data_IF_194897717108
#
_entry.id   IF_194897717108
#
_cell.length_a   1.000
_cell.length_b   1.000
_cell.length_c   1.000
_cell.angle_alpha   90.00
_cell.angle_beta   90.00
_cell.angle_gamma   90.00
#
_symmetry.space_group_name_H-M   'P 1'
#
loop_
_entity.id
_entity.type
_entity.pdbx_description
1 polymer ?
#
# COMPACT_ATOMS: atom_id res chain seq x y z
N UNK A 1 -36.50 57.26 17.48
CA UNK A 1 -36.01 58.97 17.56
C UNK A 1 -34.99 57.83 18.84
N UNK A 2 -33.41 57.00 18.15
CA UNK A 2 -32.33 56.71 18.36
C UNK A 2 -32.40 55.55 19.75
N UNK A 3 -31.80 54.38 19.20
CA UNK A 3 -30.32 54.38 18.90
C UNK A 3 -30.18 52.72 18.07
N UNK A 4 -29.48 52.57 17.10
CA UNK A 4 -29.23 51.12 16.69
C UNK A 4 -27.33 51.11 16.57
N UNK A 5 -26.40 50.93 18.36
CA UNK A 5 -25.47 50.72 17.76
C UNK A 5 -24.79 49.75 19.03
N UNK A 6 -25.28 48.96 19.36
CA UNK A 6 -24.51 48.27 20.31
C UNK A 6 -24.04 46.89 20.28
N UNK A 7 -24.10 45.97 18.84
CA UNK A 7 -24.43 45.03 18.30
C UNK A 7 -23.12 44.48 17.20
N UNK A 8 -22.18 45.84 17.20
CA UNK A 8 -20.82 45.42 16.80
C UNK A 8 -19.75 44.21 17.47
N UNK A 9 -19.89 43.68 18.04
CA UNK A 9 -18.91 42.78 18.98
C UNK A 9 -18.67 41.97 18.19
N UNK A 10 -18.02 41.52 17.32
CA UNK A 10 -17.37 39.76 17.74
C UNK A 10 -18.03 38.84 16.90
N UNK A 11 -18.37 39.41 15.56
CA UNK A 11 -18.30 38.56 14.17
C UNK A 11 -17.07 38.12 13.81
N UNK A 12 -16.43 37.18 14.48
CA UNK A 12 -15.35 36.75 14.88
C UNK A 12 -15.61 35.64 12.99
N UNK A 13 -14.26 35.72 12.44
CA UNK A 13 -14.51 34.76 11.60
C UNK A 13 -14.36 33.33 11.80
N UNK A 14 -15.17 32.67 11.52
CA UNK A 14 -15.32 31.22 11.42
C UNK A 14 -14.33 30.49 10.41
N UNK A 15 -13.13 30.64 10.96
CA UNK A 15 -11.87 29.57 9.86
C UNK A 15 -12.93 28.21 9.45
N UNK A 16 -13.10 28.39 8.02
CA UNK A 16 -13.82 27.28 7.33
C UNK A 16 -13.58 26.30 7.91
N UNK A 17 -14.36 25.22 8.52
CA UNK A 17 -14.31 23.67 8.94
C UNK A 17 -13.87 22.97 7.65
N UNK A 18 -12.04 22.67 7.66
CA UNK A 18 -11.44 21.56 6.91
C UNK A 18 -12.53 20.14 7.32
N UNK A 19 -13.07 20.17 5.96
CA UNK A 19 -13.48 18.45 6.17
C UNK A 19 -12.69 17.81 6.23
N UNK A 20 -12.66 16.54 7.13
CA UNK A 20 -12.27 15.69 7.24
C UNK A 20 -11.52 15.11 5.71
N UNK A 21 -10.00 15.28 5.77
CA UNK A 21 -9.75 14.54 4.16
C UNK A 21 -10.24 13.42 4.15
N UNK A 22 -11.00 13.13 3.38
CA UNK A 22 -10.89 11.50 2.94
C UNK A 22 -9.49 11.08 2.41
N UNK A 23 -8.82 9.61 3.19
CA UNK A 23 -7.72 8.96 2.38
C UNK A 23 -8.35 8.40 1.06
N UNK A 24 -7.36 8.96 0.27
CA UNK A 24 -7.21 8.18 -1.59
C UNK A 24 -7.33 7.19 -0.97
N UNK A 25 -7.84 6.19 -1.28
CA UNK A 25 -8.03 4.56 -1.63
C UNK A 25 -6.99 4.63 -2.93
N UNK A 26 -6.12 4.50 -3.23
CA UNK A 26 -5.28 3.96 -3.97
C UNK A 26 -4.35 2.99 -3.60
N UNK A 27 -5.44 1.91 -5.23
CA UNK A 27 -4.93 0.82 -4.76
C UNK A 27 -2.96 0.21 -4.76
N UNK A 28 -2.62 0.80 -3.69
CA UNK A 28 -1.34 0.48 -3.35
C UNK A 28 -1.26 -0.69 -2.28
N UNK A 29 -0.27 -1.31 -2.17
CA UNK A 29 -0.05 -2.49 -1.15
C UNK A 29 0.07 -1.62 0.16
N UNK A 30 -1.45 -2.11 0.62
CA UNK A 30 -1.33 -1.57 2.39
C UNK A 30 -0.46 -2.33 3.02
N UNK A 31 0.37 -1.82 3.31
CA UNK A 31 1.53 -2.52 4.24
C UNK A 31 1.01 -2.71 5.62
N UNK A 32 0.24 -3.61 6.93
CA UNK A 32 -0.32 -3.13 7.97
C UNK A 32 0.65 -2.57 8.79
N UNK A 33 0.35 -1.44 9.05
CA UNK A 33 1.22 -0.58 10.60
C UNK A 33 0.48 -1.42 11.75
N UNK A 34 2.06 -2.23 12.32
CA UNK A 34 1.71 -2.86 13.72
C UNK A 34 2.36 -2.12 14.40
N UNK A 35 1.36 -1.22 15.20
CA UNK A 35 1.78 -0.76 16.48
C UNK A 35 2.26 -1.45 17.91
N UNK A 36 2.59 -1.05 18.54
CA UNK A 36 3.58 -2.00 19.32
C UNK A 36 2.51 -2.43 20.81
N UNK A 37 1.79 -3.57 20.76
CA UNK A 37 0.73 -3.86 21.70
C UNK A 37 0.04 -4.99 21.60
N UNK A 38 -0.48 -5.81 19.88
CA UNK A 38 -1.00 -6.44 19.85
C UNK A 38 -0.31 -8.05 19.31
N UNK A 39 -0.16 -8.34 20.61
CA UNK A 39 -0.09 -10.18 19.82
C UNK A 39 -1.05 -10.70 19.20
N UNK A 40 -1.73 -10.14 18.64
CA UNK A 40 -2.61 -10.82 17.59
C UNK A 40 -2.50 -10.21 16.05
N UNK A 41 -1.73 -9.77 16.15
CA UNK A 41 -1.39 -9.38 14.69
C UNK A 41 -1.00 -10.83 13.72
N UNK A 42 -1.21 -10.48 12.51
CA UNK A 42 -0.82 -11.83 11.95
C UNK A 42 0.93 -12.50 11.64
N UNK A 43 1.22 -13.35 11.98
CA UNK A 43 2.67 -13.09 12.15
C UNK A 43 3.58 -13.13 11.08
N UNK A 44 4.39 -12.33 11.55
CA UNK A 44 5.61 -11.74 10.11
C UNK A 44 5.65 -13.27 8.96
N UNK A 45 5.50 -14.44 9.58
CA UNK A 45 5.70 -15.56 8.34
C UNK A 45 4.31 -15.79 7.58
N UNK A 46 2.37 -15.70 8.20
CA UNK A 46 1.73 -15.24 7.53
C UNK A 46 2.23 -14.37 6.54
N UNK A 47 2.28 -13.00 7.44
CA UNK A 47 2.10 -11.66 6.29
C UNK A 47 3.49 -11.79 4.68
N UNK A 48 4.68 -12.97 5.15
CA UNK A 48 5.02 -13.30 4.19
C UNK A 48 5.03 -13.98 3.12
N UNK A 49 3.73 -15.12 3.98
CA UNK A 49 3.35 -15.97 3.26
C UNK A 49 2.18 -15.39 2.10
N UNK A 50 1.53 -14.71 2.75
CA UNK A 50 0.14 -13.74 1.66
C UNK A 50 1.11 -12.83 0.69
N UNK A 51 2.06 -12.16 0.96
CA UNK A 51 3.36 -11.26 -0.28
C UNK A 51 3.87 -12.62 -1.39
N UNK A 52 3.90 -13.25 -0.93
CA UNK A 52 4.57 -14.76 -1.84
C UNK A 52 3.67 -14.74 -2.84
N UNK A 53 1.97 -15.19 -2.25
CA UNK A 53 1.15 -15.59 -2.75
C UNK A 53 0.52 -14.01 -3.66
N UNK A 54 0.52 -12.77 -3.00
CA UNK A 54 0.54 -11.79 -3.95
C UNK A 54 1.33 -11.79 -5.47
N UNK A 55 2.51 -11.87 -5.18
CA UNK A 55 3.47 -11.78 -6.23
C UNK A 55 2.88 -12.83 -7.55
N UNK A 56 2.66 -13.95 -6.99
CA UNK A 56 2.58 -14.98 -7.78
C UNK A 56 1.30 -14.45 -8.98
N UNK A 57 0.42 -13.82 -7.98
CA UNK A 57 -1.03 -13.02 -8.54
C UNK A 57 -0.62 -12.47 -9.63
N UNK A 58 -0.08 -11.45 -9.13
CA UNK A 58 0.87 -10.23 -9.79
C UNK A 58 0.96 -11.14 -11.41
N UNK A 59 2.03 -11.97 -11.19
CA UNK A 59 2.62 -12.13 -12.44
C UNK A 59 1.79 -13.03 -13.41
N UNK A 60 0.71 -13.56 -12.63
CA UNK A 60 -0.21 -14.72 -13.90
C UNK A 60 -1.39 -13.03 -14.25
N UNK A 61 -1.54 -12.16 -13.55
CA UNK A 61 -2.60 -11.06 -13.99
C UNK A 61 -1.53 -10.59 -15.67
N UNK A 62 -0.42 -10.27 -14.93
CA UNK A 62 0.09 -9.55 -16.12
C UNK A 62 0.30 -10.37 -17.51
N UNK A 63 0.79 -11.58 -17.52
CA UNK A 63 0.47 -12.97 -18.52
C UNK A 63 -0.50 -12.67 -19.23
N UNK A 64 -1.91 -12.86 -18.29
CA UNK A 64 -3.46 -12.30 -18.60
C UNK A 64 -3.36 -11.18 -19.48
N UNK A 65 -2.88 -10.26 -19.14
CA UNK A 65 -3.11 -8.93 -20.07
C UNK A 65 -2.36 -8.88 -21.29
N UNK A 66 -0.90 -9.54 -20.83
CA UNK A 66 -0.15 -9.39 -22.46
C UNK A 66 -0.82 -10.43 -23.16
N UNK A 67 -1.44 -11.47 -23.01
CA UNK A 67 -2.12 -12.65 -23.62
C UNK A 67 -3.26 -11.91 -24.56
N UNK A 68 -4.15 -11.34 -23.64
CA UNK A 68 -5.36 -10.70 -24.06
C UNK A 68 -4.98 -9.37 -25.25
N UNK A 69 -3.85 -8.33 -24.78
CA UNK A 69 -3.20 -7.70 -25.63
C UNK A 69 -2.68 -8.24 -26.78
N UNK A 70 -1.93 -9.18 -27.14
CA UNK A 70 -1.34 -9.92 -28.19
C UNK A 70 -3.03 -10.30 -29.20
N UNK A 71 -3.65 -11.18 -28.19
CA UNK A 71 -5.16 -11.75 -28.89
C UNK A 71 -6.22 -10.15 -29.58
N UNK A 72 -5.36 -8.88 -29.25
CA UNK A 72 -6.28 -7.79 -29.82
C UNK A 72 -7.63 -7.37 -28.97
N UNK A 73 -7.85 -7.69 -28.19
CA UNK A 73 -8.73 -7.43 -27.41
C UNK A 73 -8.75 -5.96 -26.82
N UNK A 74 -9.84 -5.79 -26.26
CA UNK A 74 -9.66 -4.02 -25.73
C UNK A 74 -8.76 -4.23 -24.52
N UNK A 75 -7.77 -4.28 -24.07
CA UNK A 75 -6.78 -3.86 -23.52
C UNK A 75 -5.59 -3.12 -23.82
N UNK A 76 -5.60 -1.92 -23.08
CA UNK A 76 -4.79 -0.85 -23.55
C UNK A 76 -2.91 -0.81 -22.75
N UNK A 77 -2.50 -0.75 -23.69
CA UNK A 77 -0.50 -1.10 -24.28
C UNK A 77 -0.01 -0.67 -22.54
N UNK A 78 -0.75 0.24 -21.95
CA UNK A 78 -0.25 1.12 -20.85
C UNK A 78 -0.14 0.29 -19.55
N UNK A 79 -1.30 -0.36 -19.62
CA UNK A 79 -2.47 -1.26 -18.48
C UNK A 79 -0.88 -2.50 -18.52
N UNK A 80 -0.55 -3.07 -19.89
CA UNK A 80 0.10 -4.46 -19.77
C UNK A 80 1.13 -3.89 -19.36
N UNK A 81 1.82 -2.51 -19.93
CA UNK A 81 3.47 -2.36 -19.38
C UNK A 81 3.31 -2.17 -17.46
N UNK A 82 2.25 -1.19 -17.06
CA UNK A 82 2.18 -1.01 -15.51
C UNK A 82 1.89 -2.51 -14.86
N UNK A 83 1.31 -3.18 -15.05
CA UNK A 83 1.59 -4.68 -14.73
C UNK A 83 2.01 -5.70 -14.80
N UNK A 84 2.97 -5.23 -15.55
CA UNK A 84 4.65 -6.08 -16.50
C UNK A 84 5.65 -5.73 -15.08
N UNK A 85 5.64 -4.33 -15.03
CA UNK A 85 6.65 -3.20 -14.00
C UNK A 85 6.24 -3.96 -12.68
N UNK A 86 4.77 -3.64 -12.20
CA UNK A 86 4.47 -3.59 -11.40
C UNK A 86 5.12 -5.49 -10.72
N UNK A 87 5.04 -6.47 -11.27
CA UNK A 87 5.13 -7.47 -11.33
C UNK A 87 6.31 -7.79 -11.30
N UNK A 88 7.30 -7.14 -11.90
CA UNK A 88 8.79 -7.22 -11.88
C UNK A 88 9.48 -6.73 -10.47
N UNK A 89 8.64 -5.47 -10.16
CA UNK A 89 9.21 -4.93 -9.07
C UNK A 89 9.12 -5.58 -7.64
N UNK A 90 7.84 -6.51 -7.25
CA UNK A 90 7.55 -7.21 -6.82
C UNK A 90 8.50 -8.66 -6.32
N UNK A 91 9.00 -8.80 -7.73
CA UNK A 91 9.45 -10.25 -7.48
C UNK A 91 11.16 -9.93 -7.03
N UNK A 92 11.71 -8.78 -7.29
CA UNK A 92 12.79 -8.14 -6.97
C UNK A 92 12.75 -8.03 -5.00
N UNK A 93 11.72 -7.32 -4.61
CA UNK A 93 11.40 -6.79 -3.28
C UNK A 93 11.38 -8.51 -3.02
N UNK A 94 10.91 -9.44 -3.39
CA UNK A 94 10.84 -10.77 -2.94
C UNK A 94 12.74 -11.41 -3.06
N UNK A 95 13.01 -11.35 -3.61
CA UNK A 95 14.40 -11.97 -3.99
C UNK A 95 15.89 -11.32 -2.57
N UNK A 96 15.10 -9.96 -2.60
CA UNK A 96 15.86 -9.57 -1.30
C UNK A 96 15.54 -9.70 0.26
N UNK A 97 14.20 -9.60 0.30
CA UNK A 97 13.47 -10.40 1.62
C UNK A 97 13.95 -11.92 1.37
N UNK A 98 13.81 -12.49 0.53
CA UNK A 98 14.31 -14.13 0.74
C UNK A 98 16.05 -14.16 1.47
N UNK A 99 16.80 -12.85 0.70
CA UNK A 99 18.14 -12.71 0.49
C UNK A 99 17.94 -12.13 2.44
N UNK A 100 17.33 -11.35 3.10
CA UNK A 100 17.33 -10.88 4.56
C UNK A 100 17.03 -11.81 5.42
N UNK A 101 16.08 -12.60 4.76
CA UNK A 101 15.10 -13.86 5.52
C UNK A 101 16.65 -14.84 6.29
N UNK A 102 17.04 -15.40 5.09
CA UNK A 102 18.37 -16.14 4.91
C UNK A 102 19.30 -15.28 5.92
N UNK A 103 20.02 -14.56 5.52
CA UNK A 103 20.91 -13.81 6.69
C UNK A 103 20.60 -13.83 8.07
N UNK A 104 19.61 -13.33 8.17
CA UNK A 104 18.45 -13.34 9.89
C UNK A 104 18.48 -14.85 10.49
N UNK A 105 18.57 -15.78 9.59
CA UNK A 105 18.50 -17.24 10.49
C UNK A 105 20.20 -17.55 10.65
N UNK A 106 20.55 -16.99 10.13
CA UNK A 106 22.29 -17.56 9.71
C UNK A 106 22.66 -16.40 10.93
N UNK A 107 22.70 -15.28 11.36
CA UNK A 107 22.40 -14.71 12.49
C UNK A 107 22.50 -15.04 13.72
N UNK A 108 21.26 -15.72 13.63
CA UNK A 108 20.09 -15.94 15.07
C UNK A 108 21.43 -17.32 15.36
N UNK A 109 21.34 -18.32 14.79
CA UNK A 109 22.29 -19.33 14.56
C UNK A 109 23.54 -19.17 14.76
N UNK A 110 24.76 -18.05 14.59
CA UNK A 110 25.93 -17.53 14.45
C UNK A 110 26.06 -17.01 16.04
N UNK A 111 24.44 -16.37 16.90
CA UNK A 111 24.85 -15.87 17.90
C UNK A 111 24.51 -16.59 19.03
N UNK A 112 23.99 -18.23 19.07
CA UNK A 112 23.33 -19.10 20.05
C UNK A 112 24.96 -20.22 20.11
N UNK A 113 26.00 -20.37 19.34
CA UNK A 113 27.01 -20.65 19.71
C UNK A 113 28.40 -19.95 20.12
#
# INVERSE_FOLDING_TARGET
MSDPISALSGRMMQPGALGPTRPLDGAGIQVPVVGPGSTEGPSFGDTLKRFVGDVSAQQDAAADLQGRFVRGENVEIHQVMAATEEASLSLDLMVELRNKMTEAYRTLVSMQS
#
